data_IF_916126993839
#
_entry.id   IF_916126993839
#
_cell.length_a   1.000
_cell.length_b   1.000
_cell.length_c   1.000
_cell.angle_alpha   90.00
_cell.angle_beta   90.00
_cell.angle_gamma   90.00
#
_symmetry.space_group_name_H-M   'P 1'
#
loop_
_entity.id
_entity.type
_entity.pdbx_description
1 polymer ?
#
# COMPACT_ATOMS: atom_id res chain seq x y z
N UNK A 1 23.12 -2.43 14.85
CA UNK A 1 21.93 -2.06 14.29
C UNK A 1 22.26 -0.92 12.93
N UNK A 2 22.26 -1.18 11.66
CA UNK A 2 22.48 -0.63 10.55
C UNK A 2 21.99 0.44 10.61
N UNK A 3 22.85 1.74 10.80
CA UNK A 3 21.82 2.98 10.62
C UNK A 3 22.47 3.28 9.08
N UNK A 4 21.58 2.96 8.34
CA UNK A 4 21.91 3.87 6.74
C UNK A 4 20.92 5.07 6.65
N UNK A 5 21.43 6.67 5.96
CA UNK A 5 20.50 7.49 5.52
C UNK A 5 19.47 6.79 5.03
N UNK A 6 19.49 5.85 4.16
CA UNK A 6 18.37 4.89 3.84
C UNK A 6 17.39 5.05 4.22
N UNK A 7 17.66 3.79 5.94
CA UNK A 7 16.62 3.33 6.90
C UNK A 7 15.86 4.39 6.98
N UNK A 8 16.72 5.60 8.10
CA UNK A 8 16.25 6.95 8.53
C UNK A 8 15.08 7.56 7.48
N UNK A 9 15.64 7.18 6.62
CA UNK A 9 14.47 8.02 5.67
C UNK A 9 13.00 7.29 5.45
N UNK A 10 13.57 5.71 5.22
CA UNK A 10 12.21 5.40 5.37
C UNK A 10 11.76 5.79 6.52
N UNK A 11 12.04 5.89 7.91
CA UNK A 11 11.06 5.71 9.17
C UNK A 11 10.78 7.01 9.22
N UNK A 12 11.21 8.27 9.13
CA UNK A 12 10.73 9.16 8.95
C UNK A 12 9.64 9.65 8.13
N UNK A 13 9.49 8.98 6.92
CA UNK A 13 8.18 9.12 5.57
C UNK A 13 7.22 7.88 6.77
N UNK A 14 7.31 6.61 7.25
CA UNK A 14 6.77 6.20 7.86
C UNK A 14 5.74 6.75 9.23
N UNK A 15 6.61 7.48 9.91
CA UNK A 15 6.27 8.07 10.99
C UNK A 15 5.26 9.73 10.80
N UNK A 16 5.57 10.35 9.41
CA UNK A 16 4.46 11.28 8.97
C UNK A 16 3.45 10.36 8.62
N UNK A 17 3.51 9.46 7.50
CA UNK A 17 2.19 8.99 7.04
C UNK A 17 1.26 8.32 8.25
N UNK A 18 1.70 7.86 9.41
CA UNK A 18 0.98 7.95 10.59
C UNK A 18 0.29 8.56 11.26
N UNK A 19 1.46 9.68 11.82
CA UNK A 19 0.72 10.89 12.08
C UNK A 19 -0.21 11.70 11.36
N UNK A 20 -0.59 11.22 9.97
CA UNK A 20 -2.15 12.22 9.06
C UNK A 20 -3.08 10.93 8.77
N UNK A 21 -2.41 9.93 9.03
CA UNK A 21 -3.58 8.70 9.38
C UNK A 21 -4.73 8.48 10.29
N UNK A 22 -5.69 7.96 10.43
CA UNK A 22 -6.83 7.95 11.35
C UNK A 22 -6.61 6.32 10.99
N UNK A 23 -6.72 5.38 10.11
CA UNK A 23 -6.81 4.01 10.61
C UNK A 23 -5.66 3.45 9.94
N UNK A 24 -5.48 1.96 9.78
CA UNK A 24 -4.63 1.06 8.77
C UNK A 24 -5.14 1.25 7.69
N UNK A 25 -6.41 1.71 6.99
CA UNK A 25 -6.64 2.09 5.77
C UNK A 25 -6.44 2.95 4.83
N UNK A 26 -6.35 4.01 5.92
CA UNK A 26 -5.99 5.36 5.33
C UNK A 26 -4.20 5.61 5.36
N UNK A 27 -3.68 5.05 6.14
CA UNK A 27 -2.49 4.90 5.93
C UNK A 27 -1.83 4.16 4.96
N UNK A 28 -2.85 2.58 4.35
CA UNK A 28 -2.39 1.79 3.27
C UNK A 28 -2.41 2.93 2.09
N UNK A 29 -3.40 3.41 1.97
CA UNK A 29 -3.98 4.47 0.78
C UNK A 29 -2.87 5.42 0.69
N UNK A 30 -2.74 6.33 1.71
CA UNK A 30 -1.11 7.47 1.87
C UNK A 30 -0.33 6.77 1.64
N UNK A 31 0.29 5.08 2.04
CA UNK A 31 1.63 5.19 1.19
C UNK A 31 1.69 4.74 0.20
N UNK A 32 0.11 4.07 -0.54
CA UNK A 32 0.02 3.79 -2.11
C UNK A 32 0.07 5.31 -2.69
N UNK A 33 -0.31 6.01 -2.57
CA UNK A 33 -0.25 7.64 -3.28
C UNK A 33 1.03 8.09 -3.07
N UNK A 34 1.65 7.80 -2.14
CA UNK A 34 3.18 8.20 -1.90
C UNK A 34 4.08 7.69 -2.83
N UNK A 35 3.70 6.44 -3.00
CA UNK A 35 4.87 5.00 -4.11
C UNK A 35 4.31 5.59 -5.42
N UNK A 36 3.22 6.08 -5.60
CA UNK A 36 2.93 6.25 -7.31
C UNK A 36 3.06 7.52 -7.47
N UNK A 37 3.20 8.81 -6.51
CA UNK A 37 4.10 10.01 -6.73
C UNK A 37 5.37 10.01 -7.10
N UNK A 38 6.08 9.06 -6.35
CA UNK A 38 7.46 8.75 -6.61
C UNK A 38 7.70 8.61 -7.50
N UNK A 39 7.13 7.39 -8.10
CA UNK A 39 7.02 5.92 -9.36
C UNK A 39 7.34 7.17 -10.59
N UNK A 40 6.26 8.28 -10.50
CA UNK A 40 6.13 9.48 -11.06
C UNK A 40 7.18 10.52 -11.39
N UNK A 41 7.67 10.71 -10.42
CA UNK A 41 8.75 11.50 -10.35
C UNK A 41 10.46 11.37 -10.89
N UNK A 42 10.34 9.65 -10.65
CA UNK A 42 11.86 9.18 -11.11
C UNK A 42 11.56 8.54 -12.21
N UNK A 43 10.89 8.42 -12.67
CA UNK A 43 9.97 7.69 -13.96
C UNK A 43 10.57 6.87 -14.18
N UNK A 44 10.21 5.97 -13.18
CA UNK A 44 9.58 4.32 -12.79
C UNK A 44 8.24 3.71 -12.64
N UNK A 45 8.01 2.36 -13.21
CA UNK A 45 6.53 1.75 -12.97
C UNK A 45 6.53 1.33 -11.75
N UNK A 46 5.32 0.97 -10.65
CA UNK A 46 5.07 0.06 -9.65
C UNK A 46 4.60 -0.92 -10.81
N UNK A 47 5.10 -2.03 -10.64
CA UNK A 47 4.87 -3.20 -11.29
C UNK A 47 4.46 -4.28 -9.73
N UNK A 48 3.02 -4.11 -9.91
CA UNK A 48 2.38 -4.88 -8.95
C UNK A 48 2.25 -6.55 -9.10
N UNK A 49 2.55 -7.48 -7.91
CA UNK A 49 2.51 -8.99 -8.45
C UNK A 49 0.81 -9.13 -8.80
N UNK A 50 0.42 -9.74 -9.64
CA UNK A 50 -0.62 -11.03 -9.85
C UNK A 50 -0.48 -11.81 -9.35
N UNK A 51 -0.51 -11.74 -7.83
CA UNK A 51 -1.29 -13.13 -6.96
C UNK A 51 -2.43 -13.85 -7.40
N UNK A 52 -2.12 -15.08 -8.11
CA UNK A 52 -3.00 -15.98 -7.99
C UNK A 52 -4.04 -15.90 -6.40
N UNK A 53 -5.65 -15.43 -6.53
CA UNK A 53 -6.43 -14.78 -5.27
C UNK A 53 -5.82 -13.59 -4.54
N UNK A 54 -5.42 -13.29 -4.98
CA UNK A 54 -5.40 -11.35 -4.59
C UNK A 54 -6.39 -10.72 -5.41
N UNK A 55 -7.37 -10.42 -4.83
CA UNK A 55 -8.62 -9.82 -5.22
C UNK A 55 -8.29 -8.42 -5.93
N UNK A 56 -7.39 -8.22 -7.15
CA UNK A 56 -7.14 -7.13 -7.50
C UNK A 56 -7.83 -7.52 -8.82
N UNK A 57 -7.86 -9.02 -9.56
CA UNK A 57 -8.41 -9.95 -10.97
C UNK A 57 -9.44 -10.23 -10.49
N UNK A 58 -10.42 -9.71 -10.08
CA UNK A 58 -11.73 -10.65 -9.50
C UNK A 58 -12.80 -9.31 -9.77
N UNK A 59 -13.80 -10.19 -10.47
CA UNK A 59 -15.22 -9.18 -10.79
C UNK A 59 -15.55 -8.67 -9.47
N UNK A 60 -16.13 -7.52 -9.89
CA UNK A 60 -16.89 -6.75 -8.18
C UNK A 60 -17.59 -7.76 -7.57
N UNK A 61 -18.26 -8.53 -8.54
CA UNK A 61 -19.53 -9.76 -7.54
C UNK A 61 -18.52 -10.90 -6.67
N UNK A 62 -17.57 -11.11 -7.51
CA UNK A 62 -16.71 -12.00 -6.57
C UNK A 62 -15.81 -11.38 -5.47
N UNK A 63 -15.62 -10.73 -5.74
CA UNK A 63 -14.77 -9.57 -4.67
C UNK A 63 -15.98 -8.97 -3.14
N UNK A 64 -17.14 -8.86 -3.66
CA UNK A 64 -18.07 -9.15 -2.56
C UNK A 64 -18.86 -10.24 -2.10
N UNK A 65 -18.70 -11.20 -2.73
CA UNK A 65 -18.60 -12.58 -2.48
C UNK A 65 -17.73 -12.99 -1.07
N UNK A 66 -16.32 -12.66 -1.85
CA UNK A 66 -15.35 -12.99 -0.84
C UNK A 66 -15.18 -12.25 0.29
N UNK A 67 -15.64 -11.43 0.48
CA UNK A 67 -15.97 -10.13 1.72
C UNK A 67 -16.89 -10.81 2.79
N UNK A 68 -18.03 -11.76 2.45
CA UNK A 68 -19.18 -11.72 2.69
C UNK A 68 -19.01 -12.99 3.17
N UNK A 69 -18.70 -14.49 2.62
CA UNK A 69 -17.67 -15.43 3.23
C UNK A 69 -16.57 -15.41 4.49
N UNK A 70 -15.95 -14.20 4.25
CA UNK A 70 -14.76 -14.05 5.08
C UNK A 70 -15.70 -13.28 6.60
N UNK A 71 -16.73 -12.94 6.71
CA UNK A 71 -17.37 -12.79 7.29
C UNK A 71 -18.01 -13.31 8.72
N UNK A 72 -18.60 -15.04 7.63
CA UNK A 72 -19.39 -15.89 8.37
C UNK A 72 -18.34 -16.70 9.63
#
# INVERSE_FOLDING_TARGET
>A
MIHSEILEEKYRVQAKLAAESTSIRDYMERSHRAAQEAARKYGFELKYADLPGTKLAMDKEAIQKAIEDARR
#
